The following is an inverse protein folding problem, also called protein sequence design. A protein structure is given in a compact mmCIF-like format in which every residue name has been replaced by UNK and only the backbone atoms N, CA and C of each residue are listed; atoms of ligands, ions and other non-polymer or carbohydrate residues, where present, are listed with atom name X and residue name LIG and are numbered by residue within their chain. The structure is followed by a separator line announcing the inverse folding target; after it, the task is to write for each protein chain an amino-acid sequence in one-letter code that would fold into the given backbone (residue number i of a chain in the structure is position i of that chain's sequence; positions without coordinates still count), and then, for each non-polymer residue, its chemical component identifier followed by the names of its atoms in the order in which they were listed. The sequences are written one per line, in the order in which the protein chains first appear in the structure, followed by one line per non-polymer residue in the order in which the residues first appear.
data_IF_084454183532
#
_entry.id   IF_084454183532
#
_cell.length_a   1.000
_cell.length_b   1.000
_cell.length_c   1.000
_cell.angle_alpha   90.00
_cell.angle_beta   90.00
_cell.angle_gamma   90.00
#
_symmetry.space_group_name_H-M   'P 1'
#
loop_
_entity.id
_entity.type
_entity.pdbx_description
1 polymer ?
#
# COMPACT_ATOMS: atom_id res chain seq x y z
N UNK A 1 -25.44 23.24 34.27
CA UNK A 1 -24.47 21.76 35.18
C UNK A 1 -26.23 20.60 34.58
N UNK A 2 -25.21 19.81 33.32
CA UNK A 2 -26.18 18.76 32.96
C UNK A 2 -25.07 17.41 32.27
N UNK A 3 -25.09 16.92 33.75
CA UNK A 3 -24.29 15.73 33.66
C UNK A 3 -24.23 14.74 32.42
N UNK A 4 -22.86 14.76 32.07
CA UNK A 4 -22.45 13.96 30.87
C UNK A 4 -22.87 12.22 31.47
N UNK A 5 -22.94 11.28 30.49
CA UNK A 5 -22.99 9.79 30.52
C UNK A 5 -21.82 9.27 30.35
N UNK A 6 -21.85 8.73 31.23
CA UNK A 6 -20.69 7.82 31.33
C UNK A 6 -20.16 6.66 30.66
N UNK A 7 -20.17 6.46 29.05
CA UNK A 7 -20.30 5.42 28.31
C UNK A 7 -18.95 4.46 28.56
N UNK A 8 -19.34 3.56 29.93
CA UNK A 8 -18.27 2.09 29.71
C UNK A 8 -18.41 1.35 28.19
N UNK A 9 -17.53 1.30 27.60
CA UNK A 9 -18.08 0.10 26.44
C UNK A 9 -16.54 -0.43 26.83
N UNK A 10 -16.77 -1.83 27.55
CA UNK A 10 -16.23 -3.14 27.33
C UNK A 10 -15.22 -3.31 26.50
N UNK A 11 -13.90 -3.41 26.71
CA UNK A 11 -13.00 -3.98 26.07
C UNK A 11 -13.18 -5.33 25.31
N UNK A 12 -12.83 -5.31 24.34
CA UNK A 12 -13.21 -6.66 23.48
C UNK A 12 -12.04 -7.21 24.12
N UNK A 13 -11.88 -8.40 23.79
CA UNK A 13 -10.46 -9.18 24.60
C UNK A 13 -10.16 -9.03 22.79
N UNK A 14 -8.62 -8.84 22.75
CA UNK A 14 -8.18 -9.55 21.38
C UNK A 14 -7.84 -10.80 21.38
N UNK A 15 -8.83 -11.67 20.20
CA UNK A 15 -8.52 -13.10 20.69
C UNK A 15 -7.78 -13.45 19.93
N UNK A 16 -5.71 -13.42 20.16
CA UNK A 16 -4.80 -14.09 19.72
C UNK A 16 -5.22 -16.17 19.79
N UNK A 17 -5.74 -16.22 18.82
CA UNK A 17 -5.60 -17.68 18.40
C UNK A 17 -5.56 -17.81 16.94
N UNK A 18 -4.18 -18.29 17.05
CA UNK A 18 -3.60 -18.86 15.53
C UNK A 18 -2.09 -19.53 16.29
N UNK A 19 -1.88 -20.82 15.73
CA UNK A 19 -0.75 -21.60 15.93
C UNK A 19 -0.27 -22.42 17.20
N UNK A 20 -1.63 -23.19 17.10
CA UNK A 20 -0.46 -24.95 18.35
C UNK A 20 -0.52 -25.73 17.25
N UNK A 21 0.86 -26.43 17.43
CA UNK A 21 1.60 -27.35 16.98
C UNK A 21 2.99 -27.67 17.45
N UNK A 22 2.76 -28.90 18.27
CA UNK A 22 4.11 -29.55 18.74
C UNK A 22 3.78 -31.07 18.90
N UNK A 23 3.64 -32.14 18.58
CA UNK A 23 5.75 -32.27 18.40
C UNK A 23 6.17 -33.39 17.43
N UNK A 24 7.62 -33.06 17.42
CA UNK A 24 8.56 -34.23 17.07
C UNK A 24 8.46 -35.78 16.44
N UNK A 25 9.43 -35.99 15.82
CA UNK A 25 10.24 -37.34 16.06
C UNK A 25 11.11 -37.26 14.61
N UNK A 26 12.19 -38.34 14.82
CA UNK A 26 13.22 -38.75 13.84
C UNK A 26 12.69 -39.73 13.51
N UNK A 27 13.53 -40.06 12.05
CA UNK A 27 13.99 -41.34 11.88
C UNK A 27 15.22 -41.00 10.38
N UNK A 28 16.35 -41.81 10.89
CA UNK A 28 17.16 -41.85 9.34
C UNK A 28 16.66 -42.82 8.74
N UNK A 29 17.26 -43.14 7.62
CA UNK A 29 17.40 -44.56 6.45
C UNK A 29 17.84 -44.64 5.39
N UNK A 30 19.11 -44.73 4.76
CA UNK A 30 19.72 -45.55 4.00
C UNK A 30 19.14 -44.61 2.04
N UNK A 31 20.42 -44.57 1.36
CA UNK A 31 21.46 -44.60 0.12
C UNK A 31 19.83 -45.76 -1.16
N UNK A 32 19.86 -44.83 -2.10
CA UNK A 32 19.59 -45.86 -3.13
C UNK A 32 19.62 -44.50 -3.98
N UNK A 33 20.64 -44.89 -5.29
CA UNK A 33 20.94 -44.28 -6.59
C UNK A 33 19.91 -45.17 -7.76
N UNK A 34 19.32 -43.85 -7.91
CA UNK A 34 18.48 -44.09 -8.89
C UNK A 34 18.21 -43.09 -10.02
N UNK A 35 19.05 -43.56 -10.96
CA UNK A 35 19.26 -42.53 -12.57
C UNK A 35 17.59 -42.24 -13.21
N UNK A 36 17.21 -41.83 -13.32
CA UNK A 36 15.74 -41.43 -14.88
C UNK A 36 15.61 -40.22 -14.47
N UNK A 37 15.23 -39.72 -15.91
CA UNK A 37 14.76 -38.70 -16.99
C UNK A 37 14.12 -37.52 -15.89
N UNK A 38 14.57 -36.49 -16.69
CA UNK A 38 13.76 -35.48 -16.87
C UNK A 38 12.80 -35.28 -16.85
N UNK A 39 12.20 -34.82 -15.59
CA UNK A 39 10.42 -34.73 -15.10
C UNK A 39 10.29 -33.18 -15.24
N UNK A 40 9.52 -32.07 -15.90
CA UNK A 40 8.83 -31.37 -15.48
C UNK A 40 9.58 -30.23 -14.34
N UNK A 41 10.35 -29.55 -14.57
CA UNK A 41 10.36 -28.40 -13.73
C UNK A 41 8.68 -27.28 -13.33
N UNK A 42 8.30 -28.13 -12.55
CA UNK A 42 6.99 -27.43 -11.81
C UNK A 42 7.48 -26.05 -11.37
N UNK A 43 7.35 -25.05 -11.72
CA UNK A 43 7.61 -23.81 -11.23
C UNK A 43 6.73 -23.36 -9.93
N UNK A 44 7.61 -23.44 -8.66
CA UNK A 44 6.54 -23.69 -7.72
C UNK A 44 5.47 -22.30 -7.48
N UNK A 45 4.18 -22.77 -7.03
CA UNK A 45 3.03 -21.80 -6.26
C UNK A 45 4.03 -21.18 -5.07
N UNK A 46 4.85 -20.65 -5.52
CA UNK A 46 5.33 -19.24 -4.21
C UNK A 46 4.67 -18.05 -4.77
N UNK A 47 3.90 -17.64 -3.22
CA UNK A 47 3.52 -16.17 -3.21
C UNK A 47 4.38 -15.39 -3.71
N UNK A 48 3.54 -14.34 -4.05
CA UNK A 48 4.51 -13.44 -5.56
C UNK A 48 4.85 -12.44 -4.03
N UNK A 49 6.40 -11.91 -4.08
CA UNK A 49 6.97 -10.58 -3.19
C UNK A 49 6.56 -9.39 -3.57
N UNK A 50 5.31 -8.93 -2.73
CA UNK A 50 5.03 -7.78 -3.16
C UNK A 50 5.70 -6.80 -2.13
N UNK A 51 5.73 -5.62 -2.76
CA UNK A 51 6.61 -4.01 -2.04
C UNK A 51 5.86 -3.38 -2.56
N UNK A 52 5.63 -2.11 -2.14
CA UNK A 52 5.12 -0.73 -2.53
C UNK A 52 5.77 0.72 -1.85
N UNK A 53 6.06 1.31 -2.57
CA UNK A 53 5.98 2.78 -1.71
C UNK A 53 5.27 2.94 -1.06
N UNK A 54 4.94 4.62 -0.60
CA UNK A 54 4.13 5.57 -0.06
C UNK A 54 3.55 5.61 -1.52
N UNK A 55 2.48 6.56 -1.38
CA UNK A 55 1.49 7.37 -2.87
C UNK A 55 1.97 8.55 -2.18
N UNK A 56 2.28 8.93 -3.59
CA UNK A 56 2.87 10.85 -3.42
C UNK A 56 2.48 11.17 -3.33
N UNK A 57 1.99 12.71 -2.84
CA UNK A 57 1.36 13.94 -2.89
C UNK A 57 1.36 14.63 -3.79
N UNK A 58 0.17 15.03 -4.84
CA UNK A 58 0.45 15.39 -5.72
C UNK A 58 0.70 17.48 -5.94
N UNK A 59 0.37 17.64 -4.67
CA UNK A 59 0.58 19.28 -4.34
C UNK A 59 1.92 19.76 -4.90
N UNK A 60 2.97 19.11 -5.27
CA UNK A 60 4.15 19.15 -5.60
C UNK A 60 5.03 18.40 -6.43
N UNK A 61 5.63 18.91 -7.18
CA UNK A 61 6.46 17.63 -8.04
C UNK A 61 7.14 17.18 -7.56
N UNK A 62 7.65 15.75 -8.60
CA UNK A 62 8.71 14.66 -8.35
C UNK A 62 9.93 15.31 -7.35
N UNK A 63 10.39 14.95 -6.62
CA UNK A 63 11.83 15.27 -5.95
C UNK A 63 12.36 14.23 -5.28
N UNK A 64 13.51 14.83 -4.62
CA UNK A 64 14.61 14.01 -4.25
C UNK A 64 14.05 12.72 -3.30
N UNK A 65 13.14 13.19 -2.12
CA UNK A 65 12.40 12.49 -1.19
C UNK A 65 11.81 11.20 -2.25
N UNK A 66 10.94 11.49 -3.20
CA UNK A 66 10.14 10.62 -4.22
C UNK A 66 11.14 9.58 -4.88
N UNK A 67 12.25 9.95 -5.13
CA UNK A 67 13.00 9.38 -5.99
C UNK A 67 13.70 8.48 -5.21
N UNK A 68 14.37 9.03 -4.25
CA UNK A 68 15.40 8.02 -3.46
C UNK A 68 14.57 6.76 -3.13
N UNK A 69 13.50 6.81 -2.15
CA UNK A 69 12.50 5.55 -1.72
C UNK A 69 12.15 5.27 -3.01
N UNK A 70 11.54 5.42 -4.46
CA UNK A 70 11.54 4.46 -4.95
C UNK A 70 12.94 3.78 -5.88
N UNK A 71 13.60 4.28 -6.00
CA UNK A 71 15.06 3.55 -6.29
C UNK A 71 15.05 2.77 -5.48
N UNK A 72 15.06 2.69 -4.07
CA UNK A 72 15.58 2.03 -3.11
C UNK A 72 14.41 0.59 -3.12
N UNK A 73 12.84 1.24 -3.74
CA UNK A 73 12.38 -0.21 -3.54
C UNK A 73 12.62 -0.69 -4.93
N UNK A 74 12.79 -0.19 -5.94
CA UNK A 74 13.09 -0.82 -7.38
C UNK A 74 14.56 -1.57 -7.33
N UNK A 75 15.44 -1.28 -6.30
CA UNK A 75 16.66 -2.21 -5.57
C UNK A 75 16.39 -3.12 -5.11
N UNK A 76 15.48 -3.49 -4.33
CA UNK A 76 14.96 -4.46 -3.59
C UNK A 76 13.84 -5.65 -4.40
N UNK A 77 13.08 -4.70 -5.43
CA UNK A 77 12.27 -5.55 -6.38
C UNK A 77 13.61 -6.65 -7.60
N UNK A 78 14.13 -5.50 -8.25
CA UNK A 78 15.32 -6.20 -8.84
C UNK A 78 16.00 -7.60 -8.12
N UNK A 79 16.49 -6.90 -7.00
CA UNK A 79 17.16 -8.22 -6.27
C UNK A 79 16.52 -9.39 -6.01
N UNK A 80 14.97 -9.20 -6.01
CA UNK A 80 14.73 -10.18 -5.64
C UNK A 80 13.95 -11.12 -6.79
N UNK A 81 13.60 -10.48 -7.99
CA UNK A 81 13.80 -10.89 -9.17
C UNK A 81 15.05 -11.59 -9.50
N UNK A 82 15.83 -11.48 -9.47
CA UNK A 82 17.25 -11.93 -9.67
C UNK A 82 17.46 -13.50 -8.97
N UNK A 83 16.80 -13.43 -7.53
CA UNK A 83 16.90 -14.95 -6.76
C UNK A 83 15.75 -15.22 -7.83
N UNK A 84 14.66 -15.34 -8.97
CA UNK A 84 13.71 -16.09 -9.33
C UNK A 84 12.27 -15.92 -8.85
N UNK A 85 12.06 -14.83 -8.13
CA UNK A 85 10.80 -14.59 -7.17
C UNK A 85 10.18 -13.97 -8.42
N UNK A 86 8.61 -14.53 -8.46
CA UNK A 86 7.68 -13.35 -8.84
C UNK A 86 7.81 -12.11 -7.93
N UNK A 87 7.75 -11.14 -8.29
CA UNK A 87 7.53 -9.75 -7.96
C UNK A 87 6.32 -8.74 -8.23
N UNK A 88 5.64 -8.23 -7.53
CA UNK A 88 4.89 -7.09 -7.61
C UNK A 88 5.17 -6.18 -7.17
N UNK A 89 5.65 -4.99 -7.79
CA UNK A 89 5.98 -3.92 -7.70
C UNK A 89 5.32 -2.59 -7.60
N UNK A 90 4.62 -2.15 -6.99
CA UNK A 90 3.77 -1.21 -6.37
C UNK A 90 4.09 0.66 -6.32
N UNK A 91 3.73 1.49 -6.83
CA UNK A 91 4.09 2.90 -7.04
C UNK A 91 2.56 3.63 -7.16
N UNK A 92 3.03 5.29 -7.14
CA UNK A 92 1.57 6.01 -7.24
C UNK A 92 1.69 7.03 -6.83
N UNK A 93 0.36 7.71 -7.07
CA UNK A 93 0.21 9.33 -6.52
C UNK A 93 -1.40 9.09 -5.54
N UNK A 94 -1.02 10.10 -4.29
CA UNK A 94 -2.11 10.07 -3.41
C UNK A 94 -2.86 12.12 -4.20
N UNK A 95 -3.97 11.89 -4.05
CA UNK A 95 -4.74 12.96 -5.44
C UNK A 95 -5.78 13.53 -4.29
N UNK A 96 -6.09 13.51 -3.45
CA UNK A 96 -7.14 13.73 -2.50
C UNK A 96 -6.90 14.84 -1.53
N UNK A 97 -7.75 15.90 -1.13
CA UNK A 97 -7.08 16.74 -0.02
C UNK A 97 -7.06 18.55 -0.16
N UNK A 98 -7.58 19.43 0.85
CA UNK A 98 -7.56 20.54 0.50
C UNK A 98 -6.19 21.38 -0.10
N UNK A 99 -5.31 20.80 0.30
CA UNK A 99 -3.69 21.39 0.17
C UNK A 99 -4.18 20.76 -1.47
N UNK A 100 -4.60 19.91 -2.39
CA UNK A 100 -4.53 19.63 -3.59
C UNK A 100 -5.05 20.95 -4.79
N UNK A 101 -6.46 20.59 -3.93
CA UNK A 101 -7.28 21.61 -4.81
C UNK A 101 -6.83 22.87 -4.38
N UNK A 102 -6.19 23.61 -3.44
CA UNK A 102 -5.71 25.02 -3.56
C UNK A 102 -4.20 25.39 -4.20
N UNK A 103 -3.50 23.79 -4.33
CA UNK A 103 -2.40 23.93 -5.75
C UNK A 103 -3.03 24.03 -7.09
N UNK A 104 -3.95 23.23 -6.87
CA UNK A 104 -4.53 23.47 -8.38
C UNK A 104 -5.49 24.73 -8.87
N UNK A 105 -5.99 25.37 -7.91
CA UNK A 105 -5.96 26.81 -7.83
C UNK A 105 -5.22 27.73 -7.98
N UNK A 106 -4.75 27.65 -7.43
CA UNK A 106 -2.95 28.71 -8.04
C UNK A 106 -2.58 28.30 -9.17
N UNK A 107 -2.62 27.48 -9.60
CA UNK A 107 -2.41 27.27 -10.97
C UNK A 107 -2.97 27.51 -12.42
N UNK A 108 -4.87 27.82 -12.11
CA UNK A 108 -5.72 28.03 -12.58
C UNK A 108 -6.19 27.22 -13.34
N UNK A 109 -6.03 25.80 -12.94
CA UNK A 109 -6.23 24.46 -13.02
C UNK A 109 -7.53 24.02 -12.69
N UNK A 110 -8.02 22.83 -13.07
CA UNK A 110 -9.32 22.17 -12.48
C UNK A 110 -8.19 21.11 -11.68
N UNK A 111 -8.29 20.72 -10.47
CA UNK A 111 -8.15 19.47 -9.63
C UNK A 111 -7.70 18.54 -10.45
N UNK A 112 -8.64 18.03 -10.92
CA UNK A 112 -8.33 16.75 -11.82
C UNK A 112 -6.95 17.05 -12.91
N UNK A 113 -6.84 18.26 -13.44
CA UNK A 113 -5.48 18.05 -14.18
C UNK A 113 -4.82 18.62 -14.06
N UNK A 114 -5.11 19.31 -12.46
CA UNK A 114 -3.69 19.31 -11.55
C UNK A 114 -2.73 18.05 -11.33
N UNK A 115 -3.89 17.26 -10.83
CA UNK A 115 -3.60 15.94 -10.38
C UNK A 115 -2.93 14.90 -11.92
N UNK A 116 -4.02 15.07 -12.99
CA UNK A 116 -3.12 14.46 -14.31
C UNK A 116 -1.85 14.69 -14.13
N UNK A 117 -1.18 16.28 -14.98
CA UNK A 117 -0.12 16.71 -14.95
C UNK A 117 1.13 16.44 -13.61
N UNK A 118 0.92 16.34 -12.44
CA UNK A 118 1.82 16.10 -11.85
C UNK A 118 2.47 14.55 -11.52
N UNK A 119 1.02 13.82 -11.76
CA UNK A 119 0.96 12.42 -11.64
C UNK A 119 1.53 11.84 -13.54
N UNK A 120 2.07 12.65 -14.19
CA UNK A 120 2.51 12.27 -15.48
C UNK A 120 4.03 12.77 -15.18
N UNK A 121 4.23 13.46 -14.36
CA UNK A 121 5.52 14.33 -14.40
C UNK A 121 6.50 12.70 -12.94
N UNK A 122 5.50 12.39 -12.50
CA UNK A 122 6.19 11.02 -11.52
C UNK A 122 6.45 9.87 -12.76
N UNK A 123 5.44 9.54 -13.75
CA UNK A 123 5.42 8.50 -14.72
C UNK A 123 6.74 8.88 -15.52
N UNK A 124 6.93 9.94 -16.06
CA UNK A 124 8.08 10.53 -16.67
C UNK A 124 9.59 10.01 -16.00
N UNK A 125 9.55 10.73 -15.15
CA UNK A 125 10.63 10.77 -14.26
C UNK A 125 10.89 8.96 -13.55
N UNK A 126 10.21 8.16 -13.66
CA UNK A 126 9.92 6.71 -13.36
C UNK A 126 10.72 6.11 -14.40
N UNK A 127 10.10 6.31 -15.79
CA UNK A 127 10.76 6.27 -17.44
C UNK A 127 12.40 7.01 -17.00
N UNK A 128 12.61 7.72 -16.93
CA UNK A 128 14.10 8.67 -16.90
C UNK A 128 14.89 7.33 -16.36
N UNK A 129 14.15 7.37 -14.79
CA UNK A 129 15.69 6.60 -13.94
C UNK A 129 15.40 5.24 -14.26
N UNK A 130 15.15 4.49 -15.12
CA UNK A 130 14.84 3.43 -15.33
C UNK A 130 14.51 2.62 -14.24
N UNK A 131 13.18 3.01 -13.68
CA UNK A 131 12.32 2.38 -12.34
C UNK A 131 11.34 1.82 -13.05
N UNK A 132 11.52 -0.18 -12.47
CA UNK A 132 11.02 -1.26 -13.04
C UNK A 132 9.74 -1.35 -12.27
N UNK A 133 8.99 -0.63 -11.98
CA UNK A 133 7.21 -1.03 -11.52
C UNK A 133 6.43 -1.69 -12.16
N UNK A 134 5.54 -2.59 -11.66
CA UNK A 134 4.68 -3.23 -12.04
C UNK A 134 3.25 -2.62 -12.29
N UNK A 135 2.84 -1.71 -11.21
CA UNK A 135 1.66 -1.13 -10.80
C UNK A 135 1.92 0.49 -10.76
N UNK A 136 1.22 1.44 -11.51
CA UNK A 136 1.39 2.98 -11.03
C UNK A 136 0.05 3.02 -10.57
N UNK A 137 -0.77 3.25 -9.61
CA UNK A 137 -1.96 3.46 -8.93
C UNK A 137 -1.93 4.62 -8.24
N UNK A 138 -3.70 5.45 -8.86
CA UNK A 138 -4.01 6.77 -8.24
C UNK A 138 -4.86 6.65 -7.67
N UNK A 139 -4.85 7.72 -6.38
CA UNK A 139 -6.14 7.50 -5.71
C UNK A 139 -7.52 7.97 -6.48
N UNK A 140 -7.83 8.46 -7.16
CA UNK A 140 -9.28 8.70 -8.02
C UNK A 140 -9.03 7.80 -9.53
N UNK A 141 -9.00 7.04 -9.41
CA UNK A 141 -8.81 5.62 -10.03
C UNK A 141 -10.35 4.80 -9.21
N UNK A 142 -11.14 4.90 -10.21
CA UNK A 142 -12.59 4.40 -9.84
C UNK A 142 -12.08 2.83 -9.20
N UNK A 143 -11.67 2.30 -9.69
CA UNK A 143 -11.15 0.95 -8.84
C UNK A 143 -10.88 1.16 -7.54
N UNK A 144 -9.83 2.17 -7.70
CA UNK A 144 -9.54 2.15 -5.99
C UNK A 144 -10.90 3.17 -4.87
N UNK A 145 -11.84 3.88 -5.33
CA UNK A 145 -12.70 4.76 -4.72
C UNK A 145 -14.10 3.27 -4.59
N UNK A 146 -14.02 2.09 -5.33
CA UNK A 146 -14.65 1.55 -5.15
C UNK A 146 -14.36 0.26 -4.17
N UNK A 147 -13.02 0.50 -3.67
CA UNK A 147 -12.68 -0.60 -2.56
C UNK A 147 -12.51 0.10 -1.51
N UNK A 148 -12.28 1.57 -1.27
CA UNK A 148 -12.47 2.16 -0.37
C UNK A 148 -13.75 2.74 -0.36
N UNK A 149 -14.91 2.91 -0.59
CA UNK A 149 -16.43 2.90 -0.52
C UNK A 149 -16.40 1.24 0.35
N UNK A 150 -16.07 -0.05 -0.32
CA UNK A 150 -16.65 -1.13 0.82
C UNK A 150 -15.82 -1.42 1.87
N UNK A 151 -14.92 -0.66 2.03
CA UNK A 151 -13.63 -0.81 3.42
C UNK A 151 -14.64 -0.16 4.15
N UNK A 152 -14.61 1.25 3.98
CA UNK A 152 -15.51 2.49 4.99
C UNK A 152 -16.62 1.85 5.42
N UNK A 153 -17.63 0.64 4.19
CA UNK A 153 -18.82 0.72 4.50
C UNK A 153 -18.86 -0.97 5.87
N UNK A 154 -17.78 -1.99 5.68
CA UNK A 154 -17.52 -2.58 6.45
C UNK A 154 -17.05 -2.29 7.65
N UNK A 155 -16.67 -0.92 8.17
CA UNK A 155 -15.56 -0.16 9.17
C UNK A 155 -17.25 0.02 9.84
N UNK A 156 -17.69 0.60 9.04
CA UNK A 156 -19.50 0.78 9.68
C UNK A 156 -19.96 0.06 10.09
N UNK A 157 -20.38 -0.85 8.96
CA UNK A 157 -21.34 -2.20 9.99
C UNK A 157 -20.85 -2.85 11.25
N UNK A 158 -19.66 -3.04 11.07
CA UNK A 158 -18.89 -3.38 12.77
C UNK A 158 -18.76 -2.47 13.47
N UNK A 159 -19.67 -1.22 13.69
CA UNK A 159 -19.41 -0.10 14.60
C UNK A 159 -18.22 0.18 15.28
N UNK A 160 -17.30 0.20 14.35
CA UNK A 160 -15.80 1.04 14.61
C UNK A 160 -15.75 2.42 14.67
N UNK A 161 -16.82 2.82 13.54
CA UNK A 161 -16.97 4.50 13.33
C UNK A 161 -18.35 4.53 13.82
N UNK A 162 -18.13 6.12 14.77
CA UNK A 162 -19.36 6.51 15.38
C UNK A 162 -19.53 8.27 15.31
N UNK A 163 -19.94 8.86 15.13
CA UNK A 163 -20.31 10.30 14.79
C UNK A 163 -20.24 11.10 15.86
N UNK A 164 -19.75 12.16 16.19
CA UNK A 164 -19.25 13.33 17.11
C UNK A 164 -18.50 14.56 16.85
N UNK A 165 -18.98 15.00 17.36
CA UNK A 165 -18.23 16.74 17.34
C UNK A 165 -16.92 16.56 17.58
N UNK A 166 -15.97 17.28 16.84
CA UNK A 166 -14.92 17.48 17.27
C UNK A 166 -14.25 19.09 17.67
N UNK A 167 -13.74 19.36 18.51
CA UNK A 167 -13.46 20.51 18.98
C UNK A 167 -11.91 20.85 19.11
N UNK A 168 -11.25 21.04 18.95
CA UNK A 168 -9.90 21.33 19.02
C UNK A 168 -8.92 22.44 18.02
N UNK A 169 -7.61 21.87 18.08
CA UNK A 169 -6.69 22.86 17.47
C UNK A 169 -6.78 21.91 16.06
N UNK A 170 -6.65 22.46 14.94
CA UNK A 170 -6.19 21.72 13.52
C UNK A 170 -5.62 22.38 12.63
N UNK A 171 -3.91 21.47 12.00
CA UNK A 171 -3.24 22.56 11.37
C UNK A 171 -3.60 21.98 9.89
N UNK A 172 -3.76 22.28 8.89
CA UNK A 172 -4.27 22.35 7.45
C UNK A 172 -2.59 21.98 7.01
N UNK A 173 -1.64 22.82 7.22
CA UNK A 173 -0.38 22.36 6.95
C UNK A 173 0.04 21.02 7.74
N UNK A 174 0.01 20.51 8.79
CA UNK A 174 0.08 19.22 9.11
C UNK A 174 -0.07 17.86 8.94
N UNK A 175 -1.22 18.03 7.80
CA UNK A 175 -2.37 16.88 7.35
C UNK A 175 -1.18 16.49 6.01
N UNK A 176 -0.38 15.18 6.66
CA UNK A 176 0.81 14.33 5.47
C UNK A 176 0.47 13.52 6.03
#
# INVERSE_FOLDING_TARGET
MASRPSISKPRLPFRHALFSSSPSSSAASTCGVVCCDGSSNSASETDPFVLTTPLYYVNTPPHMGSAYTTIATDAIARFQRLLGKKVIFITGTDEHGEKIATAASACGSSPREHCDVISQAYKALWKDLDIAYDRFIRTTDAKHEAIVKQFYSRVIENGDIYRADYEGLYCINCEE
#
